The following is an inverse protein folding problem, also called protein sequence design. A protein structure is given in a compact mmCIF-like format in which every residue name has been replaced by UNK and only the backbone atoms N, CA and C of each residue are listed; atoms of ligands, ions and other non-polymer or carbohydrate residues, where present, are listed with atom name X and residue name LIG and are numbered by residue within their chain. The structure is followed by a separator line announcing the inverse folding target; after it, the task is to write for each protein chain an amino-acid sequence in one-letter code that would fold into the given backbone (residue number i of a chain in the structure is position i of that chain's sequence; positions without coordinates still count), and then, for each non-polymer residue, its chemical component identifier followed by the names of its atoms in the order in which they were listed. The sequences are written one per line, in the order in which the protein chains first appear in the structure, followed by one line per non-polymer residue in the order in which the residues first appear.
data_IF_886450553649
#
_entry.id   IF_886450553649
#
_cell.length_a   1.000
_cell.length_b   1.000
_cell.length_c   1.000
_cell.angle_alpha   90.00
_cell.angle_beta   90.00
_cell.angle_gamma   90.00
#
_symmetry.space_group_name_H-M   'P 1'
#
loop_
_entity.id
_entity.type
_entity.pdbx_description
1 polymer ?
#
# COMPACT_ATOMS: atom_id res chain seq x y z
N UNK A 1 -20.54 64.55 -20.14
CA UNK A 1 -20.38 62.53 -20.37
C UNK A 1 -19.98 62.36 -19.17
N UNK A 2 -20.04 61.97 -18.06
CA UNK A 2 -21.23 60.92 -17.94
C UNK A 2 -21.65 61.49 -16.54
N UNK A 3 -22.86 61.34 -15.91
CA UNK A 3 -23.37 61.15 -14.29
C UNK A 3 -23.03 59.65 -14.29
N UNK A 4 -22.39 60.16 -12.93
CA UNK A 4 -22.98 58.74 -12.39
C UNK A 4 -23.18 59.18 -10.50
N UNK A 5 -24.32 59.03 -10.32
CA UNK A 5 -25.17 59.07 -9.31
C UNK A 5 -24.79 58.11 -7.92
N UNK A 6 -24.39 58.54 -6.69
CA UNK A 6 -23.67 58.29 -5.65
C UNK A 6 -24.56 57.56 -4.77
N UNK A 7 -24.36 55.92 -4.52
CA UNK A 7 -25.23 54.94 -3.96
C UNK A 7 -25.42 55.45 -3.02
N UNK A 8 -26.85 55.51 -1.98
CA UNK A 8 -26.94 56.36 -1.13
C UNK A 8 -26.17 55.14 -0.24
N UNK A 9 -25.93 55.24 1.20
CA UNK A 9 -25.68 54.62 1.99
C UNK A 9 -26.83 53.22 2.49
N UNK A 10 -26.53 51.74 2.55
CA UNK A 10 -27.11 50.89 2.90
C UNK A 10 -28.11 51.47 4.20
N UNK A 11 -28.99 50.78 4.41
CA UNK A 11 -29.63 50.89 5.66
C UNK A 11 -29.00 50.12 6.94
N UNK A 12 -28.63 50.10 7.63
CA UNK A 12 -28.33 49.51 9.36
C UNK A 12 -28.94 48.79 9.37
N UNK A 13 -29.50 47.63 9.00
CA UNK A 13 -30.58 46.59 9.43
C UNK A 13 -31.10 45.43 9.12
N UNK A 14 -30.54 45.12 7.59
CA UNK A 14 -30.44 44.08 7.53
C UNK A 14 -29.18 42.91 7.66
N UNK A 15 -29.94 42.56 8.64
CA UNK A 15 -28.44 40.77 8.99
C UNK A 15 -29.48 40.00 7.80
N UNK A 16 -28.42 39.52 7.30
CA UNK A 16 -28.59 38.43 6.48
C UNK A 16 -29.02 37.11 6.86
N UNK A 17 -30.17 36.76 7.13
CA UNK A 17 -30.52 35.37 7.33
C UNK A 17 -30.51 34.29 6.42
N UNK A 18 -28.49 34.56 6.23
CA UNK A 18 -28.81 32.95 5.40
C UNK A 18 -28.53 31.91 6.48
N UNK A 19 -29.38 31.22 6.39
CA UNK A 19 -29.17 30.29 7.79
C UNK A 19 -27.88 29.58 8.12
N UNK A 20 -27.50 30.29 9.31
CA UNK A 20 -26.74 29.71 9.58
C UNK A 20 -26.19 28.39 9.45
N UNK A 21 -25.41 27.49 8.79
CA UNK A 21 -24.84 26.67 8.34
C UNK A 21 -24.66 25.72 9.71
N UNK A 22 -25.52 24.62 10.19
CA UNK A 22 -25.95 24.54 11.06
C UNK A 22 -24.70 23.53 12.03
N UNK A 23 -23.89 23.12 10.92
CA UNK A 23 -22.36 21.83 10.62
C UNK A 23 -21.11 22.95 11.06
N UNK A 24 -21.06 24.33 11.17
CA UNK A 24 -19.89 25.05 11.27
C UNK A 24 -19.22 24.40 12.31
N UNK A 25 -19.78 24.13 13.26
CA UNK A 25 -18.96 23.16 14.47
C UNK A 25 -18.64 21.36 14.21
N UNK A 26 -19.22 21.06 13.72
CA UNK A 26 -19.27 19.31 13.42
C UNK A 26 -17.36 19.31 12.95
N UNK A 27 -16.63 18.49 14.41
CA UNK A 27 -15.61 18.39 14.36
C UNK A 27 -15.11 17.33 12.67
N UNK A 28 -14.71 17.18 12.11
CA UNK A 28 -14.40 16.56 10.69
C UNK A 28 -13.53 14.97 11.32
N UNK A 29 -14.53 14.15 10.92
CA UNK A 29 -14.50 12.91 11.55
C UNK A 29 -13.27 12.21 10.77
N UNK A 30 -13.15 12.33 9.48
CA UNK A 30 -11.73 11.73 9.08
C UNK A 30 -11.42 12.58 7.87
N UNK A 31 -10.29 13.30 8.26
CA UNK A 31 -9.17 14.03 7.52
C UNK A 31 -8.19 13.66 6.88
N UNK A 32 -8.47 13.33 5.23
CA UNK A 32 -7.10 12.60 4.99
C UNK A 32 -6.20 13.19 4.23
N UNK A 33 -6.40 14.70 4.30
CA UNK A 33 -5.00 15.30 4.58
C UNK A 33 -4.53 15.35 5.30
N UNK A 34 -4.90 15.20 6.47
CA UNK A 34 -4.06 15.38 8.23
C UNK A 34 -3.76 13.69 8.43
N UNK A 35 -4.38 12.25 8.35
CA UNK A 35 -4.07 11.27 8.68
C UNK A 35 -3.66 10.30 7.77
N UNK A 36 -3.54 11.00 6.20
CA UNK A 36 -2.60 10.15 5.73
C UNK A 36 -0.99 10.21 5.86
N UNK A 37 -0.38 9.49 5.91
CA UNK A 37 1.30 9.41 6.68
C UNK A 37 2.41 10.02 5.50
N UNK A 38 2.03 9.83 4.30
CA UNK A 38 2.29 10.23 3.00
C UNK A 38 2.40 11.66 3.15
N UNK A 39 1.07 12.36 3.28
CA UNK A 39 0.76 13.60 3.25
C UNK A 39 1.79 14.20 4.22
N UNK A 40 1.46 13.59 5.59
CA UNK A 40 1.92 14.32 6.90
C UNK A 40 3.36 14.21 6.12
N UNK A 41 4.07 13.90 5.56
CA UNK A 41 5.69 13.54 5.44
C UNK A 41 5.41 14.63 4.39
N UNK A 42 4.90 15.19 3.76
CA UNK A 42 5.25 16.28 2.51
C UNK A 42 5.00 15.12 0.92
N UNK A 43 4.82 14.03 1.17
CA UNK A 43 4.89 13.54 -0.27
C UNK A 43 3.55 13.45 -0.49
N UNK A 44 3.36 13.17 -2.37
CA UNK A 44 2.38 12.92 -2.76
C UNK A 44 1.85 11.35 -2.63
N UNK A 45 0.65 11.40 -2.03
CA UNK A 45 0.40 10.13 -1.83
C UNK A 45 -0.50 9.38 -3.16
N UNK A 46 -0.12 7.95 -2.92
CA UNK A 46 -1.30 7.21 -3.93
C UNK A 46 -2.74 7.06 -3.94
N UNK A 47 -3.29 6.99 -5.15
CA UNK A 47 -4.89 6.23 -4.94
C UNK A 47 -5.12 5.11 -3.96
N UNK A 48 -6.44 5.23 -3.60
CA UNK A 48 -6.55 4.90 -2.02
C UNK A 48 -5.74 4.14 -1.57
N UNK A 49 -5.72 2.59 -2.05
CA UNK A 49 -4.65 1.63 -0.51
C UNK A 49 -3.04 1.67 -1.01
N UNK A 50 -2.87 2.71 -2.93
CA UNK A 50 -1.92 2.19 -2.99
C UNK A 50 -0.58 3.44 -2.39
N UNK A 51 0.41 2.98 -1.81
CA UNK A 51 0.99 3.84 -1.81
C UNK A 51 2.18 4.77 -2.19
N UNK A 52 2.70 6.00 -2.38
CA UNK A 52 3.07 6.74 -3.41
C UNK A 52 5.22 5.94 -3.36
N UNK A 53 5.68 6.56 -4.80
CA UNK A 53 6.69 5.42 -4.81
C UNK A 53 7.93 5.71 -4.49
N UNK A 54 7.98 7.14 -4.04
CA UNK A 54 9.23 8.27 -3.48
C UNK A 54 9.09 7.57 -1.89
N UNK A 55 8.77 7.70 -1.55
CA UNK A 55 8.64 7.84 0.36
C UNK A 55 8.83 5.75 0.68
N UNK A 56 8.54 5.18 0.20
CA UNK A 56 9.00 3.65 0.70
C UNK A 56 9.88 3.15 0.12
N UNK A 57 10.56 3.74 -0.73
CA UNK A 57 11.65 3.82 -1.58
C UNK A 57 13.14 4.46 -0.88
N UNK A 58 12.47 5.23 -0.29
CA UNK A 58 13.55 6.28 0.56
C UNK A 58 13.51 5.36 2.14
N UNK A 59 12.56 4.86 2.64
CA UNK A 59 12.28 4.02 3.69
C UNK A 59 13.12 2.57 3.56
N UNK A 60 12.98 2.23 2.49
CA UNK A 60 13.45 1.09 1.94
C UNK A 60 15.14 1.37 2.54
N UNK A 61 15.79 2.44 1.63
CA UNK A 61 17.07 2.64 1.77
C UNK A 61 17.07 2.33 2.99
N UNK A 62 16.51 3.77 3.62
CA UNK A 62 17.46 4.28 5.17
C UNK A 62 17.15 2.73 6.15
N UNK A 63 16.18 1.84 5.97
CA UNK A 63 16.15 0.52 6.38
C UNK A 63 16.93 -0.26 6.41
N UNK A 64 17.51 -0.75 4.82
CA UNK A 64 19.18 -1.29 4.61
C UNK A 64 20.61 -0.54 4.96
N UNK A 65 20.25 0.37 5.28
CA UNK A 65 21.93 1.47 5.44
C UNK A 65 21.57 1.23 7.17
N UNK A 66 20.66 1.10 7.83
CA UNK A 66 20.40 0.95 8.79
C UNK A 66 20.69 -0.83 9.59
N UNK A 67 19.95 -2.18 8.11
CA UNK A 67 20.72 -3.16 8.96
C UNK A 67 21.82 -3.37 8.95
N UNK A 68 22.85 -3.12 7.96
CA UNK A 68 23.90 -3.12 7.50
C UNK A 68 24.76 -2.46 8.60
N UNK A 69 24.51 -1.34 9.12
CA UNK A 69 24.91 -0.76 10.24
C UNK A 69 25.10 -1.37 11.21
N UNK A 70 23.65 -1.77 11.78
CA UNK A 70 23.59 -2.89 12.82
C UNK A 70 24.27 -3.88 12.59
N UNK A 71 24.36 -5.00 11.73
CA UNK A 71 24.97 -5.85 11.24
C UNK A 71 26.57 -5.57 11.40
N UNK A 72 27.29 -4.58 11.49
CA UNK A 72 28.52 -4.22 11.78
C UNK A 72 28.75 -3.90 12.81
N UNK A 73 27.74 -2.88 13.39
CA UNK A 73 28.20 -2.08 14.83
C UNK A 73 27.75 -3.59 15.76
N UNK A 74 26.88 -4.00 15.71
CA UNK A 74 26.49 -5.56 16.79
C UNK A 74 26.90 -6.81 16.33
N UNK A 75 26.47 -7.32 15.27
CA UNK A 75 26.42 -8.55 15.20
C UNK A 75 27.98 -8.60 14.97
N UNK A 76 28.54 -7.97 14.18
CA UNK A 76 30.36 -8.54 14.26
C UNK A 76 31.23 -8.00 15.70
N UNK A 77 30.47 -7.83 16.43
CA UNK A 77 31.33 -7.32 17.62
C UNK A 77 30.82 -8.19 18.87
N UNK A 78 30.21 -9.30 18.39
CA UNK A 78 29.63 -10.49 19.50
C UNK A 78 29.85 -12.09 19.16
N UNK A 79 30.67 -12.52 19.34
CA UNK A 79 31.07 -14.01 19.00
C UNK A 79 30.20 -14.72 18.25
N UNK A 80 28.91 -15.16 18.83
CA UNK A 80 27.70 -15.87 19.04
C UNK A 80 27.22 -15.58 17.58
N UNK A 81 27.34 -14.43 17.15
CA UNK A 81 26.65 -13.54 15.76
C UNK A 81 27.51 -13.47 14.70
N UNK A 82 29.09 -13.88 14.94
CA UNK A 82 29.70 -14.00 13.96
C UNK A 82 29.22 -14.42 12.62
N UNK A 83 28.67 -15.96 12.56
CA UNK A 83 28.05 -16.58 11.53
C UNK A 83 27.29 -15.81 10.72
N UNK A 84 26.65 -15.50 11.07
CA UNK A 84 25.61 -14.59 10.90
C UNK A 84 25.25 -13.28 10.25
N UNK A 85 26.79 -12.74 10.44
CA UNK A 85 27.26 -11.32 9.83
C UNK A 85 27.90 -11.58 8.66
N UNK A 86 28.88 -12.96 9.01
CA UNK A 86 29.57 -13.13 7.83
C UNK A 86 28.69 -13.35 6.69
N UNK A 87 27.24 -14.40 7.04
CA UNK A 87 26.75 -14.80 5.64
C UNK A 87 26.04 -13.11 4.61
N UNK A 88 25.77 -12.08 5.48
CA UNK A 88 25.42 -10.77 5.08
C UNK A 88 26.62 -10.50 4.11
N UNK A 89 27.60 -9.99 4.71
CA UNK A 89 28.94 -8.70 4.58
C UNK A 89 29.89 -9.46 3.40
N UNK A 90 30.46 -11.29 3.71
CA UNK A 90 31.67 -11.92 3.49
C UNK A 90 31.04 -12.66 2.13
N UNK A 91 29.94 -12.84 1.69
CA UNK A 91 29.25 -14.01 0.59
C UNK A 91 29.04 -13.12 -0.72
N UNK A 92 30.07 -12.03 -0.80
CA UNK A 92 29.96 -11.80 -2.30
C UNK A 92 29.10 -10.49 -2.17
N UNK A 93 28.66 -9.84 -3.63
CA UNK A 93 27.82 -9.29 -3.76
C UNK A 93 26.16 -9.61 -3.48
N UNK A 94 25.72 -10.17 -4.07
CA UNK A 94 24.54 -10.87 -4.08
C UNK A 94 23.11 -10.50 -2.46
N UNK A 95 24.08 -11.01 -1.48
CA UNK A 95 23.07 -10.40 -0.14
C UNK A 95 22.76 -8.90 -0.32
N UNK A 96 23.61 -7.88 -0.71
CA UNK A 96 23.11 -6.22 -0.59
C UNK A 96 21.90 -6.38 -1.89
N UNK A 97 21.77 -6.30 -2.51
CA UNK A 97 20.65 -6.01 -3.57
C UNK A 97 19.31 -7.01 -2.72
N UNK A 98 19.66 -7.96 -2.32
CA UNK A 98 18.59 -8.88 -1.60
C UNK A 98 17.49 -8.60 -0.65
N UNK A 99 18.74 -7.59 -0.01
CA UNK A 99 18.51 -7.48 1.45
C UNK A 99 17.50 -5.85 1.27
N UNK A 100 18.25 -5.33 0.04
CA UNK A 100 17.39 -3.73 -0.31
C UNK A 100 16.50 -4.25 -0.87
N UNK A 101 16.04 -5.18 -1.97
CA UNK A 101 14.66 -5.43 -2.35
C UNK A 101 13.85 -5.92 -1.24
N UNK A 102 14.15 -6.91 -0.21
CA UNK A 102 13.54 -6.79 0.66
C UNK A 102 13.25 -5.87 1.72
N UNK A 103 13.93 -5.11 2.16
CA UNK A 103 13.42 -3.77 2.99
C UNK A 103 12.89 -2.52 2.02
N UNK A 104 12.80 -2.49 0.58
CA UNK A 104 12.00 -1.50 0.01
C UNK A 104 10.48 -2.37 0.05
N UNK A 105 10.37 -3.68 -0.74
CA UNK A 105 9.08 -4.30 -0.26
C UNK A 105 8.26 -4.38 1.39
N UNK A 106 9.12 -4.36 1.78
CA UNK A 106 8.50 -4.58 3.55
C UNK A 106 8.07 -2.73 3.67
N UNK A 107 8.60 -1.90 3.37
CA UNK A 107 8.39 -0.84 3.23
C UNK A 107 7.07 -0.32 2.57
N UNK A 108 6.89 -0.78 1.05
CA UNK A 108 5.94 -0.26 0.20
C UNK A 108 4.82 -1.54 0.88
N UNK A 109 4.89 -2.18 1.75
CA UNK A 109 3.86 -3.18 2.13
C UNK A 109 3.38 -2.91 4.08
N UNK A 110 4.50 -1.70 4.58
CA UNK A 110 4.00 -1.15 5.83
C UNK A 110 2.86 0.04 5.15
N UNK A 111 3.44 1.20 4.54
CA UNK A 111 2.63 1.87 3.79
C UNK A 111 1.00 1.31 3.40
N UNK A 112 0.50 0.43 2.75
CA UNK A 112 0.03 -0.26 1.74
C UNK A 112 -1.12 -0.46 3.49
N UNK A 113 -0.26 -1.15 4.21
CA UNK A 113 -0.98 -1.47 5.75
C UNK A 113 -1.91 -0.52 6.50
N UNK A 114 -0.71 0.34 6.58
CA UNK A 114 -1.53 2.11 7.18
C UNK A 114 -2.80 2.39 6.54
N UNK A 115 -2.69 2.33 5.38
CA UNK A 115 -3.66 2.86 4.45
C UNK A 115 -5.21 2.12 4.41
N UNK A 116 -5.02 1.07 4.23
CA UNK A 116 -5.61 -0.22 4.59
C UNK A 116 -6.65 0.14 5.74
N UNK A 117 -5.92 -0.11 7.15
CA UNK A 117 -6.02 0.51 8.01
C UNK A 117 -7.14 1.92 8.36
N UNK A 118 -6.69 2.78 7.45
CA UNK A 118 -6.87 3.78 7.80
C UNK A 118 -8.60 3.61 6.68
N UNK A 119 -8.62 3.27 5.93
CA UNK A 119 -9.85 3.18 4.63
C UNK A 119 -10.82 2.35 5.54
N UNK A 120 -10.39 1.11 6.34
CA UNK A 120 -11.40 0.41 7.22
C UNK A 120 -12.19 1.46 8.13
N UNK A 121 -11.33 2.52 9.33
CA UNK A 121 -12.38 3.19 9.54
C UNK A 121 -14.03 4.00 8.79
N UNK A 122 -13.30 4.10 8.13
CA UNK A 122 -14.55 4.44 6.68
C UNK A 122 -15.57 4.07 6.91
N UNK A 123 -15.47 2.49 6.88
CA UNK A 123 -16.54 1.31 7.36
C UNK A 123 -17.59 1.95 7.99
N UNK A 124 -17.23 2.72 9.48
CA UNK A 124 -17.91 3.00 11.10
C UNK A 124 -18.35 4.27 10.64
N UNK A 125 -18.35 4.78 9.40
CA UNK A 125 -18.77 5.74 9.34
C UNK A 125 -20.42 5.91 8.90
N UNK A 126 -21.25 6.60 9.94
CA UNK A 126 -22.98 6.13 9.95
C UNK A 126 -23.21 7.05 8.63
N UNK A 127 -22.67 7.02 7.29
CA UNK A 127 -23.15 7.76 5.87
C UNK A 127 -24.44 7.53 5.50
N UNK A 128 -25.22 6.67 5.87
CA UNK A 128 -27.26 6.65 5.51
C UNK A 128 -27.71 6.63 6.96
N UNK A 129 -28.73 7.70 6.59
CA UNK A 129 -29.63 7.16 7.94
C UNK A 129 -30.20 5.97 8.45
N UNK A 130 -29.99 5.75 9.54
CA UNK A 130 -30.21 3.92 9.98
C UNK A 130 -31.86 4.32 10.25
N UNK A 131 -32.80 5.07 9.92
CA UNK A 131 -34.13 4.97 10.04
C UNK A 131 -34.46 3.58 8.99
N UNK A 132 -35.63 2.81 9.91
CA UNK A 132 -36.43 1.90 8.48
C UNK A 132 -36.73 2.18 7.48
N UNK A 133 -37.83 3.87 7.62
CA UNK A 133 -37.98 4.07 6.64
C UNK A 133 -37.53 4.80 5.46
N UNK A 134 -36.34 5.22 5.71
CA UNK A 134 -35.73 6.05 5.02
C UNK A 134 -35.25 5.07 3.67
N UNK A 135 -36.35 5.75 2.31
CA UNK A 135 -35.94 5.75 0.90
C UNK A 135 -35.36 6.53 0.09
N UNK A 136 -34.22 5.76 -0.33
CA UNK A 136 -33.20 6.53 -1.30
C UNK A 136 -34.51 6.85 -2.73
N UNK A 137 -34.32 8.11 -2.89
CA UNK A 137 -34.73 9.10 -3.87
C UNK A 137 -33.74 9.92 -4.23
N UNK A 138 -34.09 10.56 -5.72
CA UNK A 138 -32.99 11.25 -6.25
C UNK A 138 -32.93 13.24 -4.88
N UNK A 139 -34.18 12.97 -4.60
CA UNK A 139 -34.17 14.14 -3.64
C UNK A 139 -33.38 13.90 -2.16
N UNK A 140 -33.41 12.74 -1.55
CA UNK A 140 -32.46 12.03 -0.57
C UNK A 140 -31.03 12.09 -0.53
N UNK A 141 -31.18 11.60 -2.27
CA UNK A 141 -29.68 11.82 -2.39
C UNK A 141 -28.73 12.71 -2.43
N UNK A 142 -29.07 13.97 -2.38
CA UNK A 142 -28.26 14.94 -2.58
C UNK A 142 -28.22 15.29 -0.94
N UNK A 143 -29.27 15.13 -0.51
CA UNK A 143 -29.17 15.54 1.45
C UNK A 143 -28.10 14.14 1.97
N UNK A 144 -28.04 13.20 1.47
CA UNK A 144 -27.03 12.19 2.19
C UNK A 144 -25.49 12.59 0.98
N UNK A 145 -24.94 12.99 0.11
CA UNK A 145 -24.34 13.18 -0.67
C UNK A 145 -23.39 14.81 0.36
N UNK A 146 -24.36 15.58 0.68
CA UNK A 146 -23.74 16.76 1.76
C UNK A 146 -23.57 16.43 3.13
N UNK A 147 -24.29 15.69 3.58
CA UNK A 147 -23.65 14.78 4.54
C UNK A 147 -22.79 13.98 4.79
N UNK A 148 -22.12 13.93 3.48
CA UNK A 148 -20.78 12.68 3.19
C UNK A 148 -19.75 14.02 3.17
N UNK A 149 -20.28 14.97 2.53
CA UNK A 149 -18.78 16.81 2.21
C UNK A 149 -19.01 16.99 3.37
N UNK A 150 -19.39 16.63 4.38
CA UNK A 150 -19.48 17.41 5.53
C UNK A 150 -18.31 16.58 6.71
N UNK A 151 -19.25 15.38 6.61
CA UNK A 151 -18.09 14.44 7.68
C UNK A 151 -16.83 13.60 7.04
N UNK A 152 -16.21 14.45 5.91
CA UNK A 152 -15.22 14.12 5.34
C UNK A 152 -14.67 14.94 4.17
N UNK A 153 -13.38 15.45 4.47
CA UNK A 153 -12.68 16.41 3.86
C UNK A 153 -12.98 16.49 1.97
N UNK A 154 -12.79 14.63 1.76
CA UNK A 154 -12.83 14.51 0.54
C UNK A 154 -13.07 13.18 0.51
N UNK A 155 -14.37 12.80 0.06
CA UNK A 155 -15.22 11.46 -0.12
C UNK A 155 -14.35 10.82 -0.93
N UNK A 156 -13.64 11.06 -2.36
CA UNK A 156 -13.43 10.77 -3.59
C UNK A 156 -11.76 9.75 -2.83
N UNK A 157 -11.68 10.03 -1.71
CA UNK A 157 -10.22 9.64 -1.40
C UNK A 157 -10.28 8.45 -0.25
N UNK A 158 -11.62 7.63 -0.40
CA UNK A 158 -11.86 6.49 0.28
C UNK A 158 -12.75 5.61 -0.43
N UNK A 159 -12.62 4.18 -0.81
CA UNK A 159 -13.13 3.67 -1.83
C UNK A 159 -14.67 3.46 -1.41
N UNK A 160 -15.48 2.90 -0.09
CA UNK A 160 -16.57 3.09 0.37
C UNK A 160 -17.74 4.67 -0.45
N UNK A 161 -16.73 5.70 0.02
CA UNK A 161 -17.65 7.04 0.31
C UNK A 161 -17.10 7.61 -1.70
N UNK A 162 -16.46 7.40 -2.41
CA UNK A 162 -16.37 7.65 -3.94
C UNK A 162 -17.16 6.13 -4.44
N UNK A 163 -17.64 5.29 -3.74
CA UNK A 163 -18.50 4.50 -4.57
C UNK A 163 -19.94 5.16 -4.44
N UNK A 164 -20.18 5.28 -2.94
CA UNK A 164 -21.62 5.99 -2.72
C UNK A 164 -21.85 6.95 -3.58
N UNK A 165 -20.79 8.08 -3.12
CA UNK A 165 -21.05 9.08 -4.24
C UNK A 165 -21.51 8.96 -5.94
N UNK A 166 -20.31 8.27 -6.37
CA UNK A 166 -20.73 8.09 -7.50
C UNK A 166 -22.05 7.10 -8.01
N UNK A 167 -22.69 6.74 -7.26
CA UNK A 167 -23.69 6.08 -7.27
C UNK A 167 -25.01 6.81 -6.81
N UNK A 168 -24.81 7.84 -5.98
CA UNK A 168 -26.18 8.56 -5.75
C UNK A 168 -25.86 9.78 -6.45
N UNK A 169 -25.05 10.20 -7.32
CA UNK A 169 -24.38 11.13 -7.99
C UNK A 169 -25.26 10.78 -9.96
N UNK A 170 -25.30 9.40 -10.16
CA UNK A 170 -26.00 8.82 -11.16
C UNK A 170 -27.41 8.18 -11.30
N UNK A 171 -27.92 8.67 -9.48
CA UNK A 171 -29.10 8.49 -9.54
C UNK A 171 -30.42 9.32 -10.08
N UNK A 172 -29.94 10.68 -10.26
CA UNK A 172 -30.54 11.43 -11.09
C UNK A 172 -30.64 11.46 -12.20
N UNK A 173 -29.94 10.99 -12.99
CA UNK A 173 -29.89 10.49 -14.00
C UNK A 173 -30.45 9.62 -14.95
N UNK A 174 -30.85 8.68 -13.89
CA UNK A 174 -31.07 7.10 -14.16
C UNK A 174 -32.49 6.62 -14.11
N UNK A 175 -33.24 6.20 -14.98
CA UNK A 175 -34.66 5.70 -14.60
C UNK A 175 -34.83 4.47 -14.02
N UNK A 176 -33.60 3.78 -14.03
CA UNK A 176 -33.96 2.40 -13.09
C UNK A 176 -32.93 1.85 -12.39
N UNK A 177 -33.35 1.15 -11.04
CA UNK A 177 -32.89 0.70 -10.27
C UNK A 177 -31.31 -0.33 -10.30
N UNK A 178 -31.52 -1.12 -11.55
CA UNK A 178 -30.80 -1.83 -12.13
C UNK A 178 -29.71 -1.31 -12.79
N UNK A 179 -29.60 0.33 -12.96
CA UNK A 179 -28.16 0.53 -13.74
C UNK A 179 -27.63 0.87 -12.67
N UNK A 180 -27.84 1.55 -11.68
CA UNK A 180 -27.12 1.81 -10.31
C UNK A 180 -26.81 0.42 -9.38
N UNK A 181 -27.22 -0.71 -9.76
CA UNK A 181 -26.84 -1.66 -9.10
C UNK A 181 -25.68 -2.52 -10.06
N UNK A 182 -25.75 -2.09 -11.09
CA UNK A 182 -24.48 -2.18 -12.83
C UNK A 182 -23.42 -1.12 -12.31
N UNK A 183 -23.71 -0.40 -11.89
CA UNK A 183 -22.81 0.81 -11.65
C UNK A 183 -21.78 0.87 -10.57
N UNK A 184 -22.26 0.16 -9.08
CA UNK A 184 -21.60 -0.37 -8.54
C UNK A 184 -21.20 -1.54 -8.49
N UNK A 185 -21.52 -2.50 -9.21
CA UNK A 185 -20.96 -3.70 -9.63
C UNK A 185 -19.32 -3.59 -10.54
N UNK A 186 -19.65 -2.62 -11.28
CA UNK A 186 -18.37 -2.33 -12.79
C UNK A 186 -17.53 -1.53 -11.62
N UNK A 187 -17.69 -0.72 -10.62
CA UNK A 187 -16.84 -0.16 -9.54
C UNK A 187 -16.66 -1.14 -8.80
N UNK A 188 -16.63 -2.07 -8.52
CA UNK A 188 -16.56 -2.87 -7.31
C UNK A 188 -15.44 -3.41 -8.27
N UNK A 189 -15.34 -4.34 -9.49
CA UNK A 189 -14.47 -4.70 -10.30
C UNK A 189 -13.31 -3.89 -10.58
N UNK A 190 -13.60 -3.10 -11.11
CA UNK A 190 -12.52 -1.68 -11.58
C UNK A 190 -11.09 -1.79 -9.36
N UNK A 191 -12.24 -1.59 -8.91
CA UNK A 191 -11.09 -1.31 -7.26
C UNK A 191 -10.36 -2.62 -6.92
N UNK A 192 -11.24 -3.69 -7.21
CA UNK A 192 -10.27 -5.08 -6.83
C UNK A 192 -9.32 -5.36 -7.91
N UNK A 193 -9.73 -5.11 -9.75
CA UNK A 193 -8.40 -4.96 -10.35
C UNK A 193 -7.37 -3.86 -10.02
N UNK A 194 -7.82 -2.74 -9.54
CA UNK A 194 -6.97 -1.47 -8.69
C UNK A 194 -5.81 -1.99 -7.92
N UNK A 195 -6.39 -2.65 -6.64
CA UNK A 195 -5.84 -3.13 -5.58
C UNK A 195 -4.93 -4.42 -5.74
N UNK A 196 -4.98 -5.22 -7.02
CA UNK A 196 -4.52 -6.38 -7.69
C UNK A 196 -3.22 -5.71 -8.09
N UNK A 197 -3.29 -4.68 -9.43
CA UNK A 197 -2.41 -3.81 -9.88
C UNK A 197 -1.42 -3.60 -8.92
N UNK A 198 -1.73 -3.04 -8.20
CA UNK A 198 -0.66 -2.02 -6.78
C UNK A 198 0.09 -2.84 -5.93
N UNK A 199 0.29 -4.65 -6.81
CA UNK A 199 1.12 -5.43 -5.99
C UNK A 199 2.25 -5.99 -7.32
N UNK A 200 1.72 -5.56 -8.31
CA UNK A 200 2.93 -5.67 -9.52
C UNK A 200 4.69 -5.44 -9.52
N UNK A 201 4.69 -4.32 -8.50
CA UNK A 201 6.60 -4.36 -8.21
C UNK A 201 6.51 -5.13 -7.22
N UNK A 202 5.93 -5.43 -6.05
CA UNK A 202 6.34 -6.58 -4.92
C UNK A 202 6.39 -7.94 -5.50
N UNK A 203 5.62 -8.36 -6.42
CA UNK A 203 5.46 -9.44 -7.13
C UNK A 203 7.07 -9.49 -7.63
N UNK A 204 7.58 -8.59 -8.72
CA UNK A 204 8.61 -8.49 -8.97
C UNK A 204 9.71 -8.71 -8.39
N UNK A 205 9.94 -8.16 -6.76
CA UNK A 205 11.08 -8.56 -5.84
C UNK A 205 10.80 -9.75 -5.43
N UNK A 206 9.54 -10.65 -5.46
CA UNK A 206 9.60 -11.29 -4.74
C UNK A 206 9.90 -12.44 -6.05
N UNK A 207 9.89 -12.36 -6.84
CA UNK A 207 10.47 -12.98 -8.01
C UNK A 207 12.12 -12.70 -8.37
N UNK A 208 12.45 -11.76 -7.96
CA UNK A 208 13.55 -11.38 -8.45
C UNK A 208 14.85 -11.74 -7.26
N UNK A 209 14.16 -12.25 -5.87
CA UNK A 209 15.01 -12.10 -4.50
C UNK A 209 15.70 -13.69 -4.59
N UNK A 210 14.86 -14.60 -5.09
CA UNK A 210 15.18 -16.14 -5.40
C UNK A 210 16.01 -16.13 -6.48
N UNK A 211 16.38 -15.75 -7.62
CA UNK A 211 17.37 -14.96 -8.59
C UNK A 211 18.52 -15.02 -8.15
N UNK A 212 18.35 -13.60 -7.50
CA UNK A 212 19.36 -13.12 -6.74
C UNK A 212 20.38 -14.53 -5.84
N UNK A 213 19.42 -15.16 -5.09
CA UNK A 213 19.94 -16.22 -4.37
C UNK A 213 20.47 -16.73 -5.08
N UNK A 214 20.06 -17.75 -6.22
CA UNK A 214 20.31 -18.44 -7.05
C UNK A 214 21.93 -17.92 -7.94
N UNK A 215 21.89 -17.09 -8.28
CA UNK A 215 23.40 -16.23 -9.08
C UNK A 215 23.96 -16.02 -7.72
N UNK A 216 24.04 -16.08 -6.73
CA UNK A 216 24.58 -16.02 -5.30
C UNK A 216 25.89 -17.88 -5.59
N UNK A 217 25.15 -18.36 -5.49
CA UNK A 217 25.37 -19.72 -5.26
C UNK A 217 25.69 -19.82 -6.36
N UNK A 218 25.58 -19.66 -7.68
CA UNK A 218 26.32 -20.30 -9.21
C UNK A 218 27.81 -19.10 -8.86
N UNK A 219 27.88 -17.81 -8.81
CA UNK A 219 28.96 -17.40 -8.68
C UNK A 219 30.29 -18.39 -7.66
N UNK A 220 29.50 -18.62 -5.98
CA UNK A 220 30.24 -19.02 -5.31
C UNK A 220 30.83 -20.43 -5.42
N UNK A 221 29.92 -21.53 -6.49
CA UNK A 221 30.72 -22.64 -6.64
C UNK A 221 31.35 -22.26 -8.27
N UNK A 222 31.32 -21.06 -9.16
CA UNK A 222 32.19 -21.24 -10.12
C UNK A 222 33.51 -20.83 -9.20
N UNK A 223 33.35 -20.04 -8.49
CA UNK A 223 35.01 -19.41 -8.23
C UNK A 223 35.19 -20.74 -7.06
N UNK A 224 34.75 -22.07 -6.85
CA UNK A 224 35.78 -22.88 -5.78
C UNK A 224 36.06 -23.74 -6.66
N UNK A 225 35.19 -24.01 -7.72
CA UNK A 225 35.59 -25.03 -8.77
C UNK A 225 36.69 -24.74 -9.57
N UNK A 226 36.44 -23.67 -9.73
CA UNK A 226 37.59 -22.58 -10.70
C UNK A 226 39.14 -22.58 -10.05
N UNK A 227 39.10 -22.38 -8.13
CA UNK A 227 40.66 -22.59 -7.40
C UNK A 227 41.05 -23.89 -7.34
N UNK A 228 39.78 -24.89 -7.50
CA UNK A 228 40.44 -26.25 -7.76
C UNK A 228 41.09 -26.96 -9.04
N UNK A 229 40.45 -26.10 -10.12
CA UNK A 229 40.63 -26.73 -11.38
C UNK A 229 42.65 -26.02 -11.38
N UNK A 230 42.79 -24.77 -11.05
CA UNK A 230 43.78 -24.04 -11.18
C UNK A 230 45.43 -24.73 -10.35
N UNK A 231 44.72 -25.42 -9.51
CA UNK A 231 45.12 -25.97 -8.28
C UNK A 231 46.05 -27.35 -9.09
N UNK A 232 44.93 -27.78 -9.92
CA UNK A 232 45.63 -29.49 -10.51
C UNK A 232 46.07 -29.04 -11.70
N UNK A 233 46.46 -27.99 -12.24
CA UNK A 233 47.12 -27.90 -14.13
C UNK A 233 48.49 -27.42 -12.59
N UNK A 234 48.48 -26.95 -11.95
CA UNK A 234 50.08 -26.16 -11.18
C UNK A 234 50.92 -27.60 -10.72
N UNK A 235 50.34 -28.70 -11.23
CA UNK A 235 51.56 -30.09 -11.15
C UNK A 235 51.48 -30.08 -9.14
N UNK A 236 50.53 -29.25 -8.54
CA UNK A 236 50.81 -29.24 -6.62
C UNK A 236 50.23 -30.32 -6.33
N UNK A 237 51.45 -30.70 -5.16
CA UNK A 237 51.01 -31.69 -4.42
C UNK A 237 50.40 -32.17 -3.70
N UNK A 238 50.46 -33.20 -2.92
CA UNK A 238 49.31 -34.10 -1.88
C UNK A 238 48.38 -32.93 -0.76
N UNK A 239 49.41 -31.86 -0.30
CA UNK A 239 49.05 -31.41 0.27
C UNK A 239 48.30 -30.15 0.07
N UNK A 240 48.68 -29.42 -1.17
CA UNK A 240 48.12 -27.99 -2.42
C UNK A 240 46.55 -28.96 -2.49
N UNK A 241 46.57 -29.97 -3.09
CA UNK A 241 45.29 -30.64 -3.10
C UNK A 241 43.98 -30.77 -1.92
N UNK A 242 44.43 -31.30 -0.93
CA UNK A 242 43.63 -31.30 0.09
C UNK A 242 43.54 -29.88 0.85
N UNK A 243 43.90 -28.53 0.92
CA UNK A 243 43.80 -27.27 0.82
C UNK A 243 43.00 -26.98 0.04
N UNK A 244 42.84 -27.02 -1.30
CA UNK A 244 42.29 -26.71 -2.43
C UNK A 244 40.92 -27.46 -2.35
N UNK A 245 40.99 -28.58 -1.84
CA UNK A 245 39.43 -29.42 -1.57
C UNK A 245 38.56 -28.73 -0.38
N UNK A 246 39.60 -28.56 1.03
CA UNK A 246 38.95 -27.54 1.74
C UNK A 246 38.36 -26.35 1.46
N UNK A 247 38.91 -25.34 0.65
CA UNK A 247 38.30 -24.12 0.15
C UNK A 247 37.20 -24.10 -0.69
N UNK A 248 37.16 -25.62 -1.79
CA UNK A 248 35.97 -25.35 -2.51
C UNK A 248 34.62 -25.93 -1.13
N UNK A 249 34.95 -26.75 -0.46
CA UNK A 249 33.87 -27.12 0.45
C UNK A 249 33.10 -25.86 1.17
N UNK A 250 34.28 -25.17 1.91
CA UNK A 250 33.76 -23.59 2.35
C UNK A 250 33.24 -23.13 1.28
N UNK A 251 33.15 -23.14 -0.04
CA UNK A 251 33.26 -22.58 -1.29
C UNK A 251 31.46 -22.57 -1.38
N UNK A 252 31.23 -24.10 -1.66
CA UNK A 252 29.81 -24.63 -1.43
C UNK A 252 29.16 -24.13 -0.37
N UNK A 253 29.58 -24.24 0.98
CA UNK A 253 28.69 -23.75 1.97
C UNK A 253 28.74 -22.36 2.15
N UNK A 254 29.50 -21.21 1.25
CA UNK A 254 29.08 -19.49 0.93
C UNK A 254 28.18 -19.50 0.14
N UNK A 255 28.21 -20.47 -1.11
CA UNK A 255 26.90 -20.79 -2.05
C UNK A 255 25.53 -20.67 -1.28
N UNK A 256 25.34 -21.65 -0.72
CA UNK A 256 24.27 -22.24 0.10
C UNK A 256 23.82 -21.27 1.02
N UNK A 257 24.24 -20.09 2.02
CA UNK A 257 24.39 -19.42 2.69
C UNK A 257 23.22 -18.46 2.04
N UNK A 258 23.80 -17.89 0.99
CA UNK A 258 23.72 -16.64 -0.09
C UNK A 258 22.15 -17.32 -0.53
N UNK A 259 21.95 -18.43 -0.91
CA UNK A 259 20.24 -18.84 -1.51
C UNK A 259 19.62 -18.74 -0.56
N UNK A 260 19.91 -19.26 0.54
CA UNK A 260 19.20 -19.45 2.16
C UNK A 260 18.47 -17.93 3.00
N UNK A 261 19.58 -17.21 2.56
CA UNK A 261 19.18 -15.83 3.26
C UNK A 261 17.45 -15.07 2.11
N UNK A 262 17.87 -15.57 1.01
CA UNK A 262 17.43 -15.13 -0.54
C UNK A 262 15.70 -15.46 -0.44
N UNK A 263 15.92 -16.80 -0.53
CA UNK A 263 14.33 -17.84 0.46
C UNK A 263 13.88 -17.55 1.69
N UNK A 264 14.37 -17.29 2.65
CA UNK A 264 13.84 -16.92 4.04
C UNK A 264 13.23 -15.93 3.87
N UNK A 265 14.02 -14.80 3.32
CA UNK A 265 13.41 -13.04 2.69
C UNK A 265 12.26 -13.71 1.89
N UNK A 266 12.17 -13.91 0.62
CA UNK A 266 11.04 -14.42 -0.47
C UNK A 266 10.20 -14.66 0.30
N UNK A 267 10.01 -15.93 1.13
CA UNK A 267 9.10 -16.47 1.88
C UNK A 267 8.46 -15.84 2.95
N UNK A 268 8.99 -14.37 3.68
CA UNK A 268 8.56 -14.04 4.49
C UNK A 268 8.10 -12.85 3.81
N UNK A 269 8.17 -12.21 2.79
CA UNK A 269 8.02 -11.16 1.93
C UNK A 269 6.42 -12.07 1.25
N UNK A 270 6.06 -13.10 0.92
CA UNK A 270 5.32 -13.59 0.32
C UNK A 270 3.89 -14.36 1.64
N UNK A 271 4.29 -14.63 2.98
CA UNK A 271 3.66 -14.74 3.82
C UNK A 271 3.00 -13.16 4.08
N UNK A 272 3.88 -11.83 3.86
CA UNK A 272 2.92 -10.92 4.59
C UNK A 272 1.97 -10.16 3.13
N UNK A 273 2.53 -10.50 2.10
CA UNK A 273 1.66 -10.50 1.09
C UNK A 273 0.33 -10.80 1.47
N UNK A 274 0.17 -11.88 1.28
CA UNK A 274 -1.26 -12.98 1.32
C UNK A 274 -1.81 -12.39 2.41
N UNK A 275 -1.47 -12.14 3.72
CA UNK A 275 -2.14 -11.33 4.61
C UNK A 275 -2.84 -10.57 4.75
N UNK A 276 -2.07 -9.29 3.75
CA UNK A 276 -2.43 -8.26 3.34
C UNK A 276 -3.59 -8.03 2.04
N UNK A 277 -3.38 -9.29 1.34
CA UNK A 277 -4.53 -9.07 0.13
C UNK A 277 -5.10 -9.46 0.90
N UNK A 278 -5.62 -10.81 1.50
CA UNK A 278 -6.73 -11.20 2.35
C UNK A 278 -7.79 -10.17 3.18
N UNK A 279 -6.70 -9.37 3.99
CA UNK A 279 -7.41 -7.89 4.53
C UNK A 279 -7.78 -7.27 3.59
N UNK A 280 -7.18 -7.00 2.28
CA UNK A 280 -8.08 -5.99 1.67
C UNK A 280 -9.32 -6.04 0.71
N UNK A 281 -8.87 -7.78 0.53
CA UNK A 281 -10.17 -8.45 0.12
C UNK A 281 -10.87 -7.99 0.70
N UNK A 282 -11.40 -8.80 2.06
CA UNK A 282 -12.31 -9.02 3.01
C UNK A 282 -12.89 -7.30 3.08
N UNK A 283 -12.01 -6.07 3.15
CA UNK A 283 -12.12 -4.75 3.32
C UNK A 283 -13.36 -4.09 1.81
N UNK A 284 -12.87 -4.54 0.78
CA UNK A 284 -13.84 -4.53 -0.32
C UNK A 284 -15.13 -5.51 -0.47
N UNK A 285 -15.13 -6.55 -0.19
CA UNK A 285 -16.12 -7.25 0.31
C UNK A 285 -17.11 -6.49 1.45
N UNK A 286 -16.72 -6.07 2.29
CA UNK A 286 -17.97 -5.48 3.01
C UNK A 286 -18.30 -3.80 2.64
N UNK A 287 -17.25 -3.43 1.73
CA UNK A 287 -17.81 -2.27 1.29
C UNK A 287 -19.02 -2.19 -0.31
N UNK A 288 -18.92 -3.69 -0.44
CA UNK A 288 -19.80 -4.13 -1.46
C UNK A 288 -21.14 -4.22 -0.61
N UNK A 289 -20.98 -5.45 0.36
CA UNK A 289 -22.07 -5.40 1.32
C UNK A 289 -22.84 -4.06 1.90
N UNK A 290 -22.07 -2.69 2.45
CA UNK A 290 -22.53 -1.95 2.64
C UNK A 290 -23.62 -1.18 1.46
N UNK A 291 -22.60 -1.03 0.47
CA UNK A 291 -23.41 -0.68 -0.98
C UNK A 291 -24.92 -0.95 -1.51
N UNK A 292 -24.61 -2.44 -1.58
CA UNK A 292 -26.26 -3.51 -1.50
C UNK A 292 -27.03 -3.28 -0.95
N UNK A 293 -26.54 -3.39 0.95
CA UNK A 293 -27.92 -3.34 1.72
C UNK A 293 -28.29 -1.61 1.72
N UNK A 294 -27.62 -0.36 2.01
CA UNK A 294 -27.64 0.23 2.58
C UNK A 294 -27.97 1.53 0.84
N UNK A 295 -27.63 1.37 -0.03
CA UNK A 295 -28.05 1.80 -1.50
C UNK A 295 -28.86 0.74 -1.86
N UNK A 296 -28.68 -0.20 -2.78
CA UNK A 296 -29.02 -0.55 -3.89
C UNK A 296 -30.58 -1.17 -3.25
N UNK A 297 -29.90 -1.50 -1.55
CA UNK A 297 -31.64 -2.19 -0.89
C UNK A 297 -32.49 -1.62 -0.54
N UNK A 298 -32.00 -0.23 -0.59
CA UNK A 298 -33.30 1.09 -0.34
C UNK A 298 -33.71 1.68 -1.26
N UNK A 299 -33.69 1.51 -2.54
CA UNK A 299 -33.82 1.91 -3.89
C UNK A 299 -35.52 2.24 -3.75
N UNK A 300 -36.18 2.87 -4.07
CA UNK A 300 -37.54 2.98 -4.36
C UNK A 300 -37.46 4.51 -5.06
N UNK A 301 -37.46 4.14 -7.04
CA UNK A 301 -37.43 4.59 -8.07
C UNK A 301 -39.91 4.99 -8.03
N UNK A 302 -39.78 6.22 -7.82
CA UNK A 302 -41.12 6.51 -8.21
C UNK A 302 -41.44 6.36 -9.47
N UNK A 303 -42.24 5.15 -9.57
CA UNK A 303 -42.70 4.33 -10.98
C UNK A 303 -43.75 5.62 -11.32
N UNK A 304 -43.58 6.42 -12.19
CA UNK A 304 -44.22 7.49 -13.27
C UNK A 304 -45.01 6.91 -14.23
#
# INVERSE_FOLDING_TARGET
MSDTPAVPPLPSGAESHLPRNPFQNTPVLLDWSRRDIERRLGFRGGRFTNPGKSLPFLLGILLTVAFFTGVILILQRWPQSQWLASMFLDRGPCPYPTVLLFFWALSILFFKWRKTVLQQQALALPVMPQQPDFELTPATARSVRERMSVMVDNPHHFVLLNRIDLALANLHNIGHASDVATILKIQAENDEAQVASSYGLIQGFIWAIPVLGFIGTVLGLSQAIGGFTNTLQSGAGMDSLRSSMQTVTGGLGTAFDTTLIALVCALALQLIVSFLQARESEFLDACNDICHKHVAGKLKLSSH
#
